data_IF_665430628513
#
_entry.id   IF_665430628513
#
_cell.length_a   1.000
_cell.length_b   1.000
_cell.length_c   1.000
_cell.angle_alpha   90.00
_cell.angle_beta   90.00
_cell.angle_gamma   90.00
#
_symmetry.space_group_name_H-M   'P 1'
#
loop_
_entity.id
_entity.type
_entity.pdbx_description
1 polymer ?
#
# COMPACT_ATOMS: atom_id res chain seq x y z
N UNK A 1 -14.59 -4.68 -3.01
CA UNK A 1 -13.59 -4.76 -1.86
C UNK A 1 -13.59 -3.27 -1.21
N UNK A 2 -13.80 -2.33 -1.92
CA UNK A 2 -13.50 -0.87 -1.44
C UNK A 2 -14.86 -0.67 -0.41
N UNK A 3 -15.86 -0.88 -0.58
CA UNK A 3 -17.13 -0.37 -0.05
C UNK A 3 -16.83 -1.47 1.20
N UNK A 4 -16.50 -2.61 1.03
CA UNK A 4 -16.53 -3.85 2.39
C UNK A 4 -15.18 -2.85 3.20
N UNK A 5 -14.14 -2.59 2.63
CA UNK A 5 -12.84 -2.22 3.72
C UNK A 5 -13.50 -0.82 4.24
N UNK A 6 -14.51 0.32 3.52
CA UNK A 6 -15.00 1.82 4.09
C UNK A 6 -15.90 1.33 5.29
N UNK A 7 -16.61 0.09 5.23
CA UNK A 7 -17.56 -0.11 6.54
C UNK A 7 -16.65 -0.94 7.10
N UNK A 8 -15.37 -1.45 7.47
CA UNK A 8 -14.98 -2.09 7.92
C UNK A 8 -14.04 -1.17 8.71
N UNK A 9 -13.60 0.16 7.93
CA UNK A 9 -12.41 0.97 8.97
C UNK A 9 -13.29 2.04 9.81
N UNK A 10 -14.54 2.78 8.55
CA UNK A 10 -14.66 4.23 9.05
C UNK A 10 -16.24 3.53 9.95
N UNK A 11 -16.89 2.22 9.76
CA UNK A 11 -18.38 2.39 10.69
C UNK A 11 -19.60 3.01 9.97
N UNK A 12 -20.24 3.36 10.54
CA UNK A 12 -21.29 4.32 10.16
C UNK A 12 -20.90 5.69 9.62
N UNK A 13 -19.52 6.47 10.04
CA UNK A 13 -19.18 7.39 10.49
C UNK A 13 -18.45 8.04 9.07
N UNK A 14 -18.43 9.18 8.41
CA UNK A 14 -17.59 9.89 7.70
C UNK A 14 -16.17 9.48 7.41
N UNK A 15 -15.88 9.36 6.40
CA UNK A 15 -14.04 9.61 6.44
C UNK A 15 -13.36 8.97 4.89
N UNK A 16 -12.08 9.21 4.84
CA UNK A 16 -11.36 8.21 3.52
C UNK A 16 -11.09 6.95 4.00
N UNK A 17 -11.10 6.04 3.55
CA UNK A 17 -11.16 4.90 3.30
C UNK A 17 -9.80 4.23 2.23
N UNK A 18 -8.96 3.74 3.01
CA UNK A 18 -7.67 3.44 1.73
C UNK A 18 -7.58 1.81 1.92
N UNK A 19 -7.33 1.21 1.01
CA UNK A 19 -6.66 0.00 0.49
C UNK A 19 -5.09 -0.18 0.30
N UNK A 20 -4.30 -1.11 1.02
CA UNK A 20 -2.95 -0.52 0.50
C UNK A 20 -2.39 -2.34 1.00
N UNK A 21 -2.61 -3.44 0.14
CA UNK A 21 -1.88 -4.51 -0.61
C UNK A 21 -1.36 -5.07 -1.81
N UNK A 22 -1.96 -5.77 -2.27
CA UNK A 22 -1.12 -6.01 -3.83
C UNK A 22 -1.07 -4.98 -4.35
N UNK A 23 -2.66 -4.25 -5.00
CA UNK A 23 -2.59 -3.15 -5.07
C UNK A 23 -3.03 -2.02 -4.38
N UNK A 24 -3.05 -0.62 -4.50
CA UNK A 24 -3.73 0.22 -4.07
C UNK A 24 -5.33 1.00 -4.13
N UNK A 25 -5.89 1.42 -3.47
CA UNK A 25 -7.08 2.10 -3.97
C UNK A 25 -7.13 2.78 -2.60
N UNK A 26 -8.29 4.09 -3.04
CA UNK A 26 -8.73 5.22 -1.72
C UNK A 26 -10.50 5.90 -2.42
N UNK A 27 -11.55 6.28 -1.21
CA UNK A 27 -12.71 6.19 -1.65
C UNK A 27 -12.91 7.14 -0.19
N UNK A 28 -13.77 8.56 -0.38
CA UNK A 28 -14.37 9.39 0.35
C UNK A 28 -15.66 7.86 0.94
N UNK A 29 -16.21 8.00 2.06
CA UNK A 29 -17.05 7.48 2.73
C UNK A 29 -18.21 8.14 3.14
N UNK A 30 -19.34 8.52 2.82
CA UNK A 30 -20.17 9.26 3.45
C UNK A 30 -20.87 8.35 5.39
N UNK A 31 -20.20 7.52 5.32
CA UNK A 31 -21.19 6.91 6.41
C UNK A 31 -21.91 5.60 5.56
N UNK A 32 -22.54 5.59 4.50
CA UNK A 32 -23.43 4.52 4.33
C UNK A 32 -23.07 3.98 2.87
N UNK A 33 -22.36 5.56 2.13
CA UNK A 33 -21.66 4.51 0.55
C UNK A 33 -20.58 5.66 0.22
N UNK A 34 -20.42 5.30 -0.78
CA UNK A 34 -18.73 5.56 -1.13
C UNK A 34 -19.60 7.34 -2.42
N UNK A 35 -18.81 8.37 -1.62
CA UNK A 35 -19.15 9.46 -2.34
C UNK A 35 -18.40 9.88 -3.26
N UNK A 36 -17.09 9.43 -3.55
CA UNK A 36 -16.21 9.52 -4.33
C UNK A 36 -14.86 8.47 -4.13
N UNK A 37 -14.43 8.25 -5.64
CA UNK A 37 -12.96 7.22 -5.76
C UNK A 37 -12.12 7.61 -6.84
N UNK A 38 -11.10 7.90 -6.26
CA UNK A 38 -9.90 8.01 -7.15
C UNK A 38 -9.35 6.86 -7.78
N UNK A 39 -9.50 6.62 -9.51
CA UNK A 39 -9.29 5.03 -9.76
C UNK A 39 -7.75 5.11 -9.40
N UNK A 40 -7.31 3.73 -9.35
CA UNK A 40 -5.57 3.85 -8.86
C UNK A 40 -4.99 3.12 -10.11
N UNK A 41 -5.59 3.26 -11.19
CA UNK A 41 -5.01 2.67 -12.30
C UNK A 41 -3.90 1.32 -12.52
N UNK A 42 -3.89 0.60 -11.67
CA UNK A 42 -2.65 -0.45 -11.86
C UNK A 42 -1.81 0.36 -12.02
N UNK A 43 -0.99 -1.57 -10.96
CA UNK A 43 0.49 -1.51 -10.68
C UNK A 43 1.54 -0.68 -11.88
N UNK A 44 1.03 -0.64 -13.41
CA UNK A 44 1.57 0.13 -14.08
C UNK A 44 1.82 1.59 -14.57
N UNK A 45 0.54 2.13 -14.45
CA UNK A 45 0.18 3.53 -14.42
C UNK A 45 0.06 4.36 -13.05
N UNK A 46 -0.16 3.54 -12.12
CA UNK A 46 -0.78 4.26 -10.43
C UNK A 46 -0.25 2.93 -9.57
N UNK A 47 -1.12 2.45 -8.77
CA UNK A 47 -1.02 1.61 -7.73
C UNK A 47 -0.12 2.13 -6.80
N UNK A 48 0.18 3.49 -6.49
CA UNK A 48 1.21 4.08 -5.62
C UNK A 48 1.28 3.14 -3.81
N UNK A 49 2.49 3.44 -3.71
CA UNK A 49 2.28 2.36 -2.14
C UNK A 49 1.94 1.36 -2.07
N UNK A 50 1.42 0.81 -2.86
CA UNK A 50 0.65 -0.86 -3.12
C UNK A 50 2.30 -1.75 -2.85
N UNK A 51 1.98 -3.30 -3.04
CA UNK A 51 2.69 -4.06 -2.72
C UNK A 51 3.67 -3.98 -4.13
N UNK A 52 2.30 -4.33 -5.11
CA UNK A 52 2.98 -4.05 -6.93
C UNK A 52 4.10 -3.27 -7.45
N UNK A 53 3.94 -2.25 -6.73
CA UNK A 53 4.43 -1.14 -7.15
C UNK A 53 5.70 -0.71 -6.45
N UNK A 54 5.71 -0.87 -4.72
CA UNK A 54 7.13 -1.12 -4.23
C UNK A 54 7.88 -2.81 -4.59
N UNK A 55 7.42 -3.28 -5.19
CA UNK A 55 8.22 -4.67 -5.56
C UNK A 55 8.85 -4.19 -7.11
N UNK A 56 7.94 -3.63 -7.81
CA UNK A 56 8.53 -2.90 -9.70
C UNK A 56 9.66 -1.97 -9.21
N UNK A 57 9.30 -0.71 -7.95
CA UNK A 57 10.48 0.21 -7.70
C UNK A 57 11.71 -0.96 -7.21
N UNK A 58 11.97 -1.65 -6.36
CA UNK A 58 12.83 -2.46 -5.55
C UNK A 58 13.50 -3.44 -6.70
N UNK A 59 12.80 -3.86 -7.55
CA UNK A 59 13.51 -4.73 -8.62
C UNK A 59 14.61 -3.38 -9.62
N UNK A 60 13.72 -2.24 -9.81
CA UNK A 60 14.28 -1.36 -10.55
C UNK A 60 15.63 -1.26 -10.02
N UNK A 61 15.77 -0.74 -8.88
CA UNK A 61 16.84 0.08 -8.19
C UNK A 61 17.85 -1.24 -8.03
N UNK A 62 17.91 -2.69 -7.46
CA UNK A 62 18.42 -3.82 -7.41
C UNK A 62 19.05 -3.82 -8.60
N UNK A 63 18.32 -4.06 -9.68
CA UNK A 63 18.89 -4.21 -11.34
C UNK A 63 19.41 -3.53 -11.86
N UNK A 64 19.23 -1.95 -11.30
CA UNK A 64 20.33 -1.11 -11.88
C UNK A 64 21.44 -0.64 -11.16
N UNK A 65 21.59 -1.13 -9.95
CA UNK A 65 22.89 -1.46 -9.05
C UNK A 65 22.65 0.30 -8.49
N UNK A 66 21.13 0.73 -7.82
CA UNK A 66 20.83 1.58 -7.36
C UNK A 66 21.06 1.73 -6.16
N UNK A 67 21.17 0.19 -5.38
CA UNK A 67 21.45 -0.29 -4.02
C UNK A 67 22.50 -0.78 -3.75
N UNK A 68 23.45 -1.12 -2.45
CA UNK A 68 24.73 -1.81 -2.34
C UNK A 68 24.32 -2.88 -2.90
N UNK A 69 25.74 -3.83 -3.49
CA UNK A 69 25.95 -4.68 -4.05
C UNK A 69 25.57 -5.78 -2.89
N UNK A 70 25.77 -6.00 -1.20
CA UNK A 70 25.21 -6.57 -0.31
C UNK A 70 23.99 -6.55 -0.54
N UNK A 71 23.31 -5.70 -0.67
CA UNK A 71 21.38 -5.97 -0.95
C UNK A 71 21.03 -6.06 -2.04
N UNK A 72 21.55 -6.31 -3.33
CA UNK A 72 21.39 -6.83 -4.24
C UNK A 72 21.80 -8.38 -4.44
N UNK A 73 22.99 -8.95 -3.64
CA UNK A 73 23.07 -10.25 -3.72
C UNK A 73 22.05 -10.90 -2.70
N UNK A 74 21.79 -10.07 -1.21
CA UNK A 74 21.05 -10.79 -0.34
C UNK A 74 20.00 -11.03 -1.28
N UNK A 75 19.28 -10.21 -1.69
CA UNK A 75 17.36 -10.35 -2.45
C UNK A 75 17.74 -11.31 -3.45
N UNK A 76 19.20 -11.50 -4.03
CA UNK A 76 18.81 -12.51 -5.53
C UNK A 76 18.90 -13.98 -5.03
N UNK A 77 19.58 -14.37 -3.86
CA UNK A 77 19.83 -15.29 -3.19
C UNK A 77 18.65 -15.86 -2.18
N UNK A 78 17.98 -14.67 -1.69
CA UNK A 78 16.62 -15.03 -0.37
C UNK A 78 15.48 -15.45 -1.70
N UNK A 79 15.21 -14.82 -2.84
CA UNK A 79 13.98 -15.16 -3.68
C UNK A 79 14.69 -16.39 -4.78
N UNK A 80 15.47 -16.66 -4.94
CA UNK A 80 16.59 -17.60 -5.26
C UNK A 80 16.09 -17.21 -7.35
N UNK A 81 16.37 -16.18 -7.65
CA UNK A 81 16.41 -15.03 -8.80
C UNK A 81 17.49 -14.87 -9.56
N UNK A 82 17.20 -14.71 -10.87
CA UNK A 82 18.53 -14.20 -11.68
C UNK A 82 17.48 -13.28 -12.39
N UNK A 83 18.45 -12.02 -13.06
CA UNK A 83 17.83 -11.01 -13.50
C UNK A 83 16.86 -11.44 -14.75
N UNK A 84 17.45 -12.63 -15.39
CA UNK A 84 16.22 -13.02 -16.47
C UNK A 84 15.15 -13.24 -16.23
N UNK A 85 14.78 -14.13 -15.30
CA UNK A 85 13.87 -14.97 -14.56
C UNK A 85 12.85 -13.34 -14.15
N UNK A 86 13.20 -12.42 -14.02
CA UNK A 86 12.43 -11.21 -13.26
C UNK A 86 12.09 -10.67 -14.19
N UNK A 87 12.73 -10.49 -15.61
CA UNK A 87 12.48 -10.04 -16.60
C UNK A 87 11.43 -10.61 -17.44
N UNK A 88 11.27 -12.34 -17.27
CA UNK A 88 10.67 -13.23 -17.59
C UNK A 88 9.04 -13.15 -17.04
N UNK A 89 9.47 -13.15 -15.59
CA UNK A 89 7.97 -13.09 -14.70
C UNK A 89 7.47 -12.12 -14.89
N UNK A 90 7.88 -10.68 -15.10
CA UNK A 90 6.88 -9.45 -15.37
C UNK A 90 6.51 -8.92 -16.50
N UNK A 91 7.16 -9.90 -17.86
CA UNK A 91 6.75 -9.38 -19.24
C UNK A 91 5.81 -10.27 -19.34
N UNK A 92 6.16 -11.70 -19.42
CA UNK A 92 5.89 -13.07 -20.20
C UNK A 92 5.04 -13.35 -19.55
N UNK A 93 5.04 -13.42 -18.07
CA UNK A 93 4.37 -14.76 -17.42
C UNK A 93 3.01 -13.73 -16.49
N UNK A 94 2.07 -14.57 -16.72
CA UNK A 94 0.36 -13.79 -16.12
C UNK A 94 0.85 -13.61 -14.30
N UNK A 95 -0.02 -12.52 -14.01
CA UNK A 95 -0.44 -11.84 -12.49
C UNK A 95 1.37 -11.30 -12.34
N UNK A 96 2.06 -10.49 -12.84
CA UNK A 96 3.20 -9.76 -12.94
C UNK A 96 2.96 -8.92 -11.65
N UNK A 97 1.61 -8.36 -11.64
CA UNK A 97 1.57 -7.39 -10.23
C UNK A 97 1.70 -8.11 -8.92
N UNK A 98 1.12 -9.74 -8.82
CA UNK A 98 1.61 -10.58 -7.63
C UNK A 98 2.69 -10.69 -7.57
N UNK A 99 3.21 -11.26 -8.56
CA UNK A 99 5.12 -11.35 -8.66
C UNK A 99 5.34 -10.36 -7.92
N UNK A 100 5.49 -9.44 -8.31
CA UNK A 100 5.63 -7.72 -7.39
C UNK A 100 5.76 -8.05 -6.43
N UNK A 101 4.72 -7.79 -6.19
CA UNK A 101 4.00 -7.78 -4.59
C UNK A 101 4.51 -8.83 -3.75
N UNK A 102 5.14 -9.80 -3.94
CA UNK A 102 5.74 -11.21 -3.22
C UNK A 102 6.72 -10.82 -2.88
N UNK A 103 7.65 -9.44 -3.40
CA UNK A 103 9.20 -9.00 -3.17
C UNK A 103 8.84 -8.35 -2.56
N UNK A 104 7.89 -7.72 -2.04
CA UNK A 104 7.83 -6.29 -1.28
C UNK A 104 8.33 -6.65 0.11
N UNK A 105 8.12 -7.83 0.80
CA UNK A 105 8.84 -8.35 2.18
C UNK A 105 10.08 -8.63 2.48
N UNK A 106 10.82 -7.75 1.18
CA UNK A 106 12.14 -7.78 1.33
C UNK A 106 12.36 -6.25 1.65
N UNK A 107 11.62 -5.45 1.47
CA UNK A 107 11.82 -4.08 2.29
C UNK A 107 11.34 -4.16 3.55
N UNK A 108 10.15 -4.54 3.76
CA UNK A 108 10.34 -4.65 5.60
C UNK A 108 11.41 -5.00 6.30
N UNK A 109 12.01 -6.39 6.04
CA UNK A 109 13.22 -6.61 6.81
C UNK A 109 14.60 -6.37 6.43
N UNK A 110 14.57 -5.12 5.62
CA UNK A 110 15.67 -4.11 5.63
C UNK A 110 15.06 -2.82 5.70
N UNK A 111 14.43 -2.44 6.26
CA UNK A 111 13.71 -0.79 6.60
C UNK A 111 14.79 -0.12 7.29
N UNK A 112 15.92 -0.70 8.28
CA UNK A 112 17.06 -0.27 8.77
C UNK A 112 18.19 0.13 7.57
N UNK A 113 17.94 0.09 6.57
CA UNK A 113 18.70 0.69 5.35
C UNK A 113 18.33 1.97 4.65
N UNK A 114 19.21 2.66 4.93
CA UNK A 114 18.18 4.27 4.72
C UNK A 114 17.98 4.40 2.93
N UNK A 115 18.74 3.98 1.82
CA UNK A 115 17.76 3.78 0.49
C UNK A 115 16.65 3.13 0.63
N UNK A 116 16.24 1.62 1.18
CA UNK A 116 15.14 1.28 1.34
C UNK A 116 14.03 2.07 1.97
N UNK A 117 14.35 2.32 3.23
CA UNK A 117 13.21 3.15 4.04
C UNK A 117 12.86 4.63 3.24
N UNK A 118 14.03 4.93 2.17
CA UNK A 118 13.67 6.30 1.41
C UNK A 118 12.69 5.58 0.34
N UNK A 119 12.79 4.95 0.07
CA UNK A 119 11.91 4.45 -1.15
C UNK A 119 10.73 3.66 -0.86
N UNK A 120 10.10 3.10 0.13
CA UNK A 120 8.92 2.85 0.96
C UNK A 120 8.25 4.43 0.96
N UNK A 121 8.92 4.68 2.10
CA UNK A 121 8.67 6.50 2.72
C UNK A 121 8.35 7.26 1.13
N UNK A 122 8.78 7.31 0.34
CA UNK A 122 8.32 8.34 -0.90
C UNK A 122 7.14 7.19 -1.69
N UNK A 123 7.11 6.21 -1.55
CA UNK A 123 6.08 5.60 -2.59
C UNK A 123 4.78 5.38 -1.77
N UNK A 124 4.55 5.92 -0.26
CA UNK A 124 3.36 6.30 0.67
C UNK A 124 3.39 7.96 -0.18
N UNK A 125 4.50 8.50 -0.09
CA UNK A 125 3.80 9.85 0.12
C UNK A 125 3.36 10.07 -1.21
N UNK A 126 3.55 9.69 -2.17
CA UNK A 126 3.04 9.63 -3.65
C UNK A 126 1.41 9.27 -3.37
N UNK A 127 1.63 7.93 -2.79
CA UNK A 127 0.15 7.70 -2.56
C UNK A 127 -0.71 8.55 -2.10
N UNK A 128 -0.37 9.44 -1.03
CA UNK A 128 -1.32 10.16 0.00
C UNK A 128 -1.51 11.91 -1.11
N UNK A 129 -0.30 12.17 -1.39
CA UNK A 129 -0.67 13.17 -2.75
C UNK A 129 -0.96 13.13 -3.51
N UNK A 130 -1.28 11.79 -4.66
CA UNK A 130 -1.66 11.05 -5.68
C UNK A 130 -2.78 10.82 -5.42
N UNK A 131 -3.38 10.52 -4.85
CA UNK A 131 -4.63 9.58 -4.20
C UNK A 131 -5.14 10.49 -3.39
N UNK A 132 -4.92 10.35 -2.11
CA UNK A 132 -5.77 10.27 -1.07
C UNK A 132 -5.93 12.20 -0.96
N UNK A 133 -5.51 13.09 -1.02
CA UNK A 133 -5.28 14.56 -1.12
C UNK A 133 -6.66 15.13 -2.29
N UNK A 134 -6.58 14.29 -3.11
CA UNK A 134 -7.95 14.86 -4.26
C UNK A 134 -8.96 14.90 -3.10
N UNK A 135 -9.50 14.45 -1.48
CA UNK A 135 -10.69 14.46 -1.54
C UNK A 135 -10.51 15.24 0.12
N UNK A 136 -11.34 15.70 0.76
CA UNK A 136 -11.65 16.16 1.75
C UNK A 136 -10.55 16.14 3.34
N UNK A 137 -9.23 15.73 3.15
CA UNK A 137 -8.34 15.10 3.92
C UNK A 137 -8.01 16.01 5.01
N UNK A 138 -8.44 17.17 5.39
CA UNK A 138 -8.25 17.93 6.46
C UNK A 138 -8.92 17.93 7.67
N UNK A 139 -10.28 17.46 7.19
CA UNK A 139 -11.46 17.66 8.00
C UNK A 139 -11.98 15.97 8.12
N UNK A 140 -11.13 15.20 7.30
CA UNK A 140 -11.59 13.52 7.94
C UNK A 140 -10.31 12.85 7.98
N UNK A 141 -10.50 12.30 8.82
CA UNK A 141 -9.13 11.05 9.07
C UNK A 141 -9.39 9.95 7.83
N UNK A 142 -8.22 10.07 7.51
CA UNK A 142 -7.70 8.68 6.19
C UNK A 142 -7.45 7.41 7.75
N UNK A 143 -8.14 6.05 6.92
CA UNK A 143 -8.25 5.18 7.45
C UNK A 143 -7.64 4.19 6.72
N UNK A 144 -6.51 2.91 6.62
CA UNK A 144 -6.40 2.13 5.71
C UNK A 144 -6.05 0.64 5.97
N UNK A 145 -6.19 -0.55 5.42
CA UNK A 145 -6.79 -1.52 5.56
C UNK A 145 -5.52 -2.20 4.17
N UNK A 146 -5.35 -3.32 4.82
CA UNK A 146 -4.21 -4.55 3.87
C UNK A 146 -2.99 -4.66 4.17
N UNK A 147 -2.41 -5.76 3.92
CA UNK A 147 -1.19 -5.99 4.31
C UNK A 147 0.32 -5.13 4.11
N UNK A 148 0.23 -4.31 3.07
CA UNK A 148 1.01 -2.89 3.01
C UNK A 148 1.04 -2.05 4.10
N UNK A 149 -0.42 -1.64 4.30
CA UNK A 149 -0.66 -0.40 5.74
C UNK A 149 -0.16 -1.32 6.49
N UNK A 150 -0.46 -2.88 7.15
CA UNK A 150 -0.56 -3.09 8.48
C UNK A 150 1.09 -3.22 8.49
N UNK A 151 1.91 -4.19 7.58
CA UNK A 151 3.69 -4.22 7.72
C UNK A 151 4.17 -2.49 8.26
N UNK A 152 3.78 -2.31 7.03
CA UNK A 152 4.54 -0.88 7.12
C UNK A 152 4.07 0.41 7.87
N UNK A 153 3.19 0.09 9.22
CA UNK A 153 2.60 1.30 9.55
C UNK A 153 3.00 2.24 10.05
N UNK A 154 4.36 1.98 10.27
CA UNK A 154 5.74 3.09 11.39
C UNK A 154 6.02 4.27 9.76
N UNK A 155 6.43 3.39 8.61
CA UNK A 155 6.38 4.22 7.24
C UNK A 155 5.64 4.67 7.14
N UNK A 156 4.14 4.71 6.74
CA UNK A 156 3.40 5.08 6.63
C UNK A 156 2.62 5.91 7.54
N UNK A 157 2.50 6.05 8.88
CA UNK A 157 2.52 6.70 9.80
C UNK A 157 3.29 8.27 9.73
N UNK A 158 4.88 7.96 9.96
CA UNK A 158 5.87 9.27 9.08
C UNK A 158 5.11 9.78 8.00
N UNK A 159 5.44 9.06 7.01
CA UNK A 159 4.74 10.04 5.46
C UNK A 159 3.66 10.69 5.56
N UNK A 160 2.50 9.72 6.66
CA UNK A 160 1.22 10.96 6.50
C UNK A 160 1.63 12.26 7.51
N UNK A 161 2.07 11.98 8.56
CA UNK A 161 2.78 13.26 9.44
C UNK A 161 3.48 13.97 8.51
N UNK A 162 4.23 14.12 7.71
CA UNK A 162 4.90 14.68 7.14
C UNK A 162 4.18 15.32 5.97
N UNK A 163 3.09 14.86 5.28
CA UNK A 163 2.34 15.16 4.43
C UNK A 163 0.76 15.86 5.10
N UNK A 164 0.39 15.91 6.44
CA UNK A 164 -0.43 16.63 6.76
C UNK A 164 -1.28 15.71 6.76
N UNK A 165 -1.23 14.26 7.54
CA UNK A 165 -2.35 13.70 7.03
C UNK A 165 -2.70 12.71 8.55
N UNK A 166 -4.01 13.51 8.58
CA UNK A 166 -4.55 12.82 9.80
C UNK A 166 -4.99 11.09 10.32
N UNK A 167 -3.81 9.76 10.19
CA UNK A 167 -4.44 8.93 10.24
C UNK A 167 -5.39 8.46 11.09
N UNK A 168 -6.28 7.90 11.13
CA UNK A 168 -7.28 6.77 11.92
C UNK A 168 -6.67 5.25 12.31
N UNK A 169 -7.53 4.58 11.67
CA UNK A 169 -7.56 3.08 12.28
C UNK A 169 -6.30 2.29 10.97
N UNK A 170 -5.47 1.57 11.04
CA UNK A 170 -5.01 0.43 10.46
C UNK A 170 -5.14 -0.72 10.52
N UNK A 171 -5.75 -1.54 9.57
CA UNK A 171 -6.14 -2.62 10.03
C UNK A 171 -5.65 -3.61 8.92
N UNK A 172 -5.14 -4.72 9.36
CA UNK A 172 -4.52 -5.79 8.66
C UNK A 172 -5.94 -6.32 7.27
N UNK A 173 -7.01 -6.59 8.30
CA UNK A 173 -7.85 -7.36 6.91
C UNK A 173 -9.31 -7.02 7.39
N UNK A 174 -10.49 -6.79 6.57
CA UNK A 174 -11.47 -6.48 6.65
C UNK A 174 -12.82 -6.95 7.78
N UNK A 175 -12.41 -8.01 8.48
CA UNK A 175 -13.02 -8.73 8.71
C UNK A 175 -13.51 -8.46 10.31
N UNK A 176 -12.56 -8.26 10.78
CA UNK A 176 -12.24 -7.61 12.52
C UNK A 176 -13.52 -6.43 12.14
N UNK A 177 -13.55 -5.26 11.68
CA UNK A 177 -13.84 -3.96 11.44
C UNK A 177 -15.57 -4.41 10.75
N UNK A 178 -16.35 -5.30 9.93
CA UNK A 178 -17.25 -5.79 9.53
C UNK A 178 -17.44 -6.69 10.52
N UNK A 179 -17.49 -7.30 11.23
CA UNK A 179 -17.70 -8.02 12.48
C UNK A 179 -18.42 -6.97 13.50
N UNK A 180 -17.69 -6.30 14.40
CA UNK A 180 -18.13 -4.98 14.82
C UNK A 180 -19.28 -4.04 14.13
N UNK A 181 -19.00 -3.70 12.68
CA UNK A 181 -20.07 -3.19 11.96
C UNK A 181 -21.34 -3.53 12.06
N UNK A 182 -21.71 -4.60 11.68
CA UNK A 182 -22.66 -5.94 11.48
C UNK A 182 -23.60 -6.04 12.86
N UNK A 183 -22.60 -6.00 13.85
CA UNK A 183 -22.88 -6.18 15.44
C UNK A 183 -23.85 -5.09 15.91
N UNK A 184 -23.48 -3.66 15.62
CA UNK A 184 -24.34 -2.87 16.18
C UNK A 184 -25.76 -2.56 14.80
N UNK A 185 -25.75 -3.55 14.12
CA UNK A 185 -27.38 -3.48 13.74
C UNK A 185 -28.40 -4.53 14.79
N UNK A 186 -27.79 -5.25 15.35
CA UNK A 186 -28.60 -6.12 16.51
C UNK A 186 -29.34 -5.61 17.49
N UNK A 187 -29.10 -4.56 17.69
CA UNK A 187 -29.23 -3.14 19.16
C UNK A 187 -30.49 -2.32 18.76
#
# INVERSE_FOLDING_TARGET
DMLAAARGLCGHEPGIACIMGTGSNSCYYDGKHIGANVSPLGFILGDEGSGACLGKLLVGDILKNQMTPELKEKFLKQFNLEPADIIDRVYRKPFPNRFLASLSPFLAQNLDEPCVRTLVLNSFKAFLKRNVMQYDYQHNKVHFIGSVAFHYKEVLAEAAQEMGVQIGTILQSPMEGLISYHSTIDN
#
